data_IF_863752696390
#
_entry.id   IF_863752696390
#
_cell.length_a   1.000
_cell.length_b   1.000
_cell.length_c   1.000
_cell.angle_alpha   90.00
_cell.angle_beta   90.00
_cell.angle_gamma   90.00
#
_symmetry.space_group_name_H-M   'P 1'
#
loop_
_entity.id
_entity.type
_entity.pdbx_description
1 polymer ?
#
# COMPACT_ATOMS: atom_id res chain seq x y z
N UNK A 1 -21.43 -4.39 -25.74
CA UNK A 1 -21.34 -2.97 -25.99
C UNK A 1 -20.45 -2.13 -24.74
N UNK A 2 -19.45 -1.99 -24.49
CA UNK A 2 -19.00 -1.40 -23.23
C UNK A 2 -18.59 -0.30 -23.91
N UNK A 3 -19.39 0.56 -23.40
CA UNK A 3 -19.28 1.97 -23.53
C UNK A 3 -17.90 2.38 -22.57
N UNK A 4 -17.09 2.71 -23.77
CA UNK A 4 -15.41 3.33 -23.31
C UNK A 4 -15.49 4.98 -22.81
N UNK A 5 -16.63 5.41 -21.65
CA UNK A 5 -16.61 6.50 -21.24
C UNK A 5 -15.32 6.74 -20.79
N UNK A 6 -14.44 7.80 -22.10
CA UNK A 6 -12.84 8.42 -21.95
C UNK A 6 -12.94 9.69 -20.80
N UNK A 7 -13.18 9.33 -19.62
CA UNK A 7 -12.99 9.90 -18.96
C UNK A 7 -11.22 10.39 -19.10
N UNK A 8 -10.65 11.79 -18.36
CA UNK A 8 -9.32 12.41 -18.81
C UNK A 8 -8.44 12.14 -17.12
N UNK A 9 -9.09 11.34 -16.35
CA UNK A 9 -8.67 10.80 -14.99
C UNK A 9 -7.54 9.62 -15.54
N UNK A 10 -6.87 9.10 -14.59
CA UNK A 10 -6.38 8.64 -14.64
C UNK A 10 -6.38 7.34 -13.94
N UNK A 11 -8.03 7.56 -13.40
CA UNK A 11 -8.07 6.23 -11.96
C UNK A 11 -9.73 6.85 -12.11
N UNK A 12 -10.48 6.41 -12.31
CA UNK A 12 -11.53 6.56 -12.35
C UNK A 12 -12.42 5.37 -11.27
N UNK A 13 -13.24 5.92 -9.78
CA UNK A 13 -14.09 4.70 -9.28
C UNK A 13 -15.25 4.96 -9.06
N UNK A 14 -16.11 4.05 -9.21
CA UNK A 14 -17.45 3.57 -8.88
C UNK A 14 -17.71 3.12 -8.06
N UNK A 15 -18.87 3.48 -6.94
CA UNK A 15 -19.54 2.48 -6.22
C UNK A 15 -20.82 2.42 -6.39
N UNK A 16 -21.09 1.24 -6.35
CA UNK A 16 -22.99 0.91 -6.95
C UNK A 16 -23.33 0.09 -6.15
N UNK A 17 -24.23 0.20 -5.64
CA UNK A 17 -25.65 -0.13 -4.52
C UNK A 17 -26.55 -0.81 -5.17
N UNK A 18 -26.42 -2.30 -4.92
CA UNK A 18 -27.35 -2.91 -5.20
C UNK A 18 -28.30 -3.77 -4.42
N UNK A 19 -28.18 -3.04 -3.20
CA UNK A 19 -29.58 -3.06 -2.18
C UNK A 19 -29.25 -4.35 -1.70
N UNK A 20 -28.71 -5.18 -1.60
CA UNK A 20 -28.07 -5.96 -0.48
C UNK A 20 -26.59 -6.06 -0.46
N UNK A 21 -25.90 -5.01 -1.15
CA UNK A 21 -24.34 -4.94 -1.10
C UNK A 21 -23.62 -3.62 -1.90
N UNK A 22 -22.91 -3.70 -1.64
CA UNK A 22 -22.13 -2.25 -2.58
C UNK A 22 -20.44 -3.21 -3.34
N UNK A 23 -20.87 -2.66 -4.51
CA UNK A 23 -19.51 -3.41 -5.19
C UNK A 23 -18.75 -1.99 -5.78
N UNK A 24 -17.65 -2.28 -5.44
CA UNK A 24 -16.80 -0.89 -5.46
C UNK A 24 -15.75 -1.44 -7.55
N UNK A 25 -16.03 -0.73 -8.16
CA UNK A 25 -15.60 -1.07 -9.67
C UNK A 25 -14.07 0.50 -9.79
N UNK A 26 -12.90 0.02 -9.82
CA UNK A 26 -12.12 0.33 -10.06
C UNK A 26 -11.09 0.69 -11.50
N UNK A 27 -11.44 1.15 -12.08
CA UNK A 27 -11.21 1.79 -13.96
C UNK A 27 -9.61 2.69 -13.80
N UNK A 28 -8.27 1.83 -14.02
CA UNK A 28 -7.03 2.64 -13.98
C UNK A 28 -6.68 2.54 -15.35
N UNK A 29 -5.19 3.30 -15.75
CA UNK A 29 -4.75 3.59 -16.92
C UNK A 29 -3.79 2.76 -17.18
N UNK A 30 -3.50 2.31 -18.11
CA UNK A 30 -2.13 1.11 -17.88
C UNK A 30 -1.09 1.40 -17.21
N UNK A 31 -0.40 0.81 -16.62
CA UNK A 31 0.63 0.96 -15.27
C UNK A 31 -0.22 1.04 -13.70
N UNK A 32 -0.85 1.27 -13.40
CA UNK A 32 -1.77 1.31 -12.00
C UNK A 32 -2.61 -0.28 -12.28
N UNK A 33 -2.40 -0.58 -11.06
CA UNK A 33 -2.97 -1.72 -10.76
C UNK A 33 -4.28 -1.91 -9.97
N UNK A 34 -5.60 -2.00 -11.00
CA UNK A 34 -6.79 -1.94 -10.63
C UNK A 34 -7.12 -2.82 -9.52
N UNK A 35 -6.82 -3.84 -9.39
CA UNK A 35 -7.18 -4.59 -8.01
C UNK A 35 -6.43 -4.45 -6.73
N UNK A 36 -5.45 -3.54 -6.86
CA UNK A 36 -4.45 -3.19 -5.86
C UNK A 36 -5.28 -1.66 -5.48
N UNK A 37 -5.68 -1.05 -5.97
CA UNK A 37 -6.57 -0.09 -5.93
C UNK A 37 -7.68 -0.24 -5.20
N UNK A 38 -8.68 -1.16 -5.92
CA UNK A 38 -9.87 -1.70 -4.66
C UNK A 38 -9.46 -2.17 -3.86
N UNK A 39 -8.20 -3.22 -3.20
CA UNK A 39 -8.01 -3.24 -2.25
C UNK A 39 -7.75 -2.36 -0.50
N UNK A 40 -7.20 -1.22 -1.57
CA UNK A 40 -6.97 -0.34 -0.88
C UNK A 40 -8.08 0.30 -0.15
N UNK A 41 -8.96 0.50 -1.47
CA UNK A 41 -10.68 1.12 -0.90
C UNK A 41 -11.32 0.51 0.19
N UNK A 42 -11.51 -0.81 -0.10
CA UNK A 42 -11.70 -1.66 0.78
C UNK A 42 -11.28 -1.69 2.20
N UNK A 43 -10.07 -1.52 2.47
CA UNK A 43 -9.11 -1.47 3.69
C UNK A 43 -9.74 -0.08 4.15
N UNK A 44 -9.70 0.96 3.37
CA UNK A 44 -9.98 2.13 3.92
C UNK A 44 -11.43 2.59 4.52
N UNK A 45 -12.35 1.98 3.70
CA UNK A 45 -13.65 2.04 3.84
C UNK A 45 -14.14 1.38 5.35
N UNK A 46 -13.28 0.01 5.70
CA UNK A 46 -13.57 -0.90 6.57
C UNK A 46 -12.98 0.29 7.69
N UNK A 47 -11.87 0.55 7.81
CA UNK A 47 -11.39 1.22 8.60
C UNK A 47 -12.23 2.67 8.90
N UNK A 48 -12.89 2.95 7.66
CA UNK A 48 -13.58 3.95 8.16
C UNK A 48 -14.96 3.98 9.20
N UNK A 49 -15.31 2.82 8.94
CA UNK A 49 -16.62 2.64 9.06
C UNK A 49 -16.57 1.87 11.04
N UNK A 50 -14.79 1.29 11.15
CA UNK A 50 -14.76 0.86 12.75
C UNK A 50 -14.53 2.14 13.15
N UNK A 51 -14.02 3.54 12.60
CA UNK A 51 -13.74 4.17 13.09
C UNK A 51 -15.03 5.12 13.31
N UNK A 52 -15.73 5.33 12.64
CA UNK A 52 -17.27 5.73 13.18
C UNK A 52 -18.08 4.98 13.99
N UNK A 53 -17.83 3.81 13.74
CA UNK A 53 -18.23 3.10 15.39
C UNK A 53 -18.12 3.44 15.94
N UNK A 54 -16.66 2.80 16.52
CA UNK A 54 -15.93 2.99 17.84
C UNK A 54 -15.16 4.03 18.55
N UNK A 55 -14.95 5.42 17.47
CA UNK A 55 -14.76 6.55 17.77
C UNK A 55 -15.18 7.60 17.13
N UNK A 56 -15.96 8.23 16.70
CA UNK A 56 -16.26 9.17 15.37
C UNK A 56 -15.63 10.55 15.42
N UNK A 57 -14.48 10.81 16.51
CA UNK A 57 -13.89 11.93 16.99
C UNK A 57 -12.39 11.52 16.15
N UNK A 58 -12.32 10.28 16.13
CA UNK A 58 -10.74 9.87 15.71
C UNK A 58 -10.13 10.61 14.65
N UNK A 59 -9.11 10.89 14.42
CA UNK A 59 -8.93 11.85 13.08
C UNK A 59 -8.96 10.63 11.72
N UNK A 60 -9.43 11.43 10.71
CA UNK A 60 -9.19 10.11 9.60
C UNK A 60 -8.02 10.19 8.84
N UNK A 61 -6.93 10.55 9.55
CA UNK A 61 -5.45 10.34 8.88
C UNK A 61 -4.64 9.29 9.95
N UNK A 62 -5.46 8.29 10.90
CA UNK A 62 -4.90 7.30 11.79
C UNK A 62 -5.92 6.01 11.26
N UNK A 63 -6.26 6.11 9.94
CA UNK A 63 -7.60 5.17 9.10
C UNK A 63 -6.42 4.82 8.43
N UNK A 64 -6.05 3.23 8.63
CA UNK A 64 -5.75 2.57 7.68
C UNK A 64 -5.75 1.85 6.49
N UNK A 65 -4.76 2.61 5.65
CA UNK A 65 -6.05 2.59 3.78
C UNK A 65 -4.89 1.61 3.33
N UNK A 66 -4.00 0.73 4.08
CA UNK A 66 -3.35 -0.11 3.33
C UNK A 66 -3.80 -1.33 3.94
N UNK A 67 -3.60 -2.13 3.01
CA UNK A 67 -3.98 -4.10 3.61
C UNK A 67 -2.80 -4.70 4.62
N UNK A 68 -2.94 -5.27 5.79
CA UNK A 68 -1.98 -5.82 6.54
C UNK A 68 -1.00 -6.18 5.91
N UNK A 69 -1.26 -7.15 4.81
CA UNK A 69 -0.17 -7.92 3.94
C UNK A 69 0.46 -6.84 3.34
N UNK A 70 0.62 -6.27 2.64
CA UNK A 70 0.87 -4.86 2.11
C UNK A 70 2.15 -4.35 3.01
N UNK A 71 1.27 -3.46 4.16
CA UNK A 71 1.67 -3.25 4.83
C UNK A 71 3.22 -3.71 5.62
N UNK A 72 2.91 -5.08 5.36
CA UNK A 72 3.95 -5.97 6.31
C UNK A 72 5.11 -6.33 5.02
N UNK A 73 4.68 -6.76 3.81
CA UNK A 73 5.69 -6.20 2.93
C UNK A 73 6.47 -4.95 2.36
N UNK A 74 6.32 -3.99 2.79
CA UNK A 74 6.55 -2.45 2.76
C UNK A 74 7.16 -2.24 3.92
N UNK A 75 7.25 -2.94 5.25
CA UNK A 75 8.04 -2.26 6.55
C UNK A 75 8.50 -3.20 6.55
N UNK A 76 8.50 -4.21 6.52
CA UNK A 76 9.68 -5.71 7.12
C UNK A 76 10.11 -6.13 6.10
N UNK A 77 9.13 -7.13 4.48
CA UNK A 77 9.88 -7.75 3.73
C UNK A 77 10.91 -7.09 2.44
N UNK A 78 10.65 -5.39 2.42
CA UNK A 78 11.54 -5.07 1.64
C UNK A 78 12.48 -3.87 2.53
N UNK A 79 11.94 -3.93 4.16
CA UNK A 79 13.42 -3.30 4.85
C UNK A 79 14.21 -4.32 5.41
N UNK A 80 14.19 -5.42 4.74
CA UNK A 80 15.28 -6.74 5.30
C UNK A 80 16.26 -6.27 4.62
N UNK A 81 17.22 -5.33 4.65
CA UNK A 81 18.19 -5.52 4.46
C UNK A 81 19.21 -5.15 5.33
N UNK A 82 18.73 -5.59 6.61
CA UNK A 82 19.81 -6.34 7.38
C UNK A 82 20.80 -7.59 7.06
N UNK A 83 21.95 -6.43 6.33
CA UNK A 83 23.12 -7.56 6.33
C UNK A 83 23.88 -7.31 7.47
N UNK A 84 24.15 -8.19 8.32
CA UNK A 84 25.48 -8.93 9.39
C UNK A 84 26.79 -7.88 8.78
N UNK A 85 26.47 -6.57 9.07
CA UNK A 85 27.96 -6.16 8.58
C UNK A 85 28.56 -5.79 9.84
N UNK A 86 29.95 -6.22 9.93
CA UNK A 86 31.02 -6.26 11.46
C UNK A 86 30.72 -4.65 11.70
N UNK A 87 30.34 -4.23 12.32
CA UNK A 87 30.14 -3.10 12.97
C UNK A 87 31.17 -2.16 13.83
N UNK A 88 31.96 -3.33 13.88
CA UNK A 88 33.59 -3.49 14.78
C UNK A 88 34.65 -3.28 13.68
N UNK A 89 34.92 -3.97 12.17
CA UNK A 89 35.42 -3.55 11.40
C UNK A 89 35.49 -1.80 10.66
N UNK A 90 36.56 -1.76 11.00
CA UNK A 90 36.85 -0.28 10.19
C UNK A 90 37.36 -0.46 9.18
N UNK A 91 36.54 0.54 8.21
CA UNK A 91 36.93 0.07 7.04
C UNK A 91 37.85 0.26 6.06
N UNK A 92 39.27 0.63 6.89
CA UNK A 92 40.45 1.09 6.69
C UNK A 92 41.07 -0.35 6.94
N UNK A 93 40.94 -1.41 7.51
CA UNK A 93 41.06 -2.95 8.12
C UNK A 93 41.03 -3.39 7.24
N UNK A 94 39.79 -3.20 6.86
CA UNK A 94 39.09 -4.58 5.68
C UNK A 94 39.84 -4.01 4.12
N UNK A 95 40.19 -2.59 4.19
CA UNK A 95 41.04 -2.12 2.50
C UNK A 95 42.69 -2.73 2.79
N UNK A 96 43.38 -2.61 3.93
CA UNK A 96 44.42 -3.31 4.37
C UNK A 96 44.63 -4.92 4.01
N UNK A 97 44.05 -5.77 4.11
CA UNK A 97 43.71 -7.13 4.57
C UNK A 97 43.55 -7.05 2.56
N UNK A 98 42.52 -6.57 2.46
CA UNK A 98 42.33 -6.72 0.30
C UNK A 98 43.63 -6.31 -0.31
N UNK A 99 44.89 -5.08 0.38
CA UNK A 99 45.56 -5.18 -0.56
C UNK A 99 46.85 -5.37 0.17
N UNK A 100 46.57 -6.76 1.01
CA UNK A 100 47.60 -7.88 1.24
C UNK A 100 47.63 -8.84 0.65
N UNK A 101 46.55 -9.02 -0.18
CA UNK A 101 46.45 -10.28 -0.86
C UNK A 101 46.80 -10.00 -2.32
#
# INVERSE_FOLDING_TARGET
MFAEERTNYPITLSVDDQGEGFTLTAQTLHGIDPVRLTHYLVTALHGLLDAVVSDPQRPILTVPILPDAERQQLLVDFNATQADFPQEALIHELFEDQAQR
#
